data_IF_880413067315
#
_entry.id   IF_880413067315
#
_cell.length_a   1.000
_cell.length_b   1.000
_cell.length_c   1.000
_cell.angle_alpha   90.00
_cell.angle_beta   90.00
_cell.angle_gamma   90.00
#
_symmetry.space_group_name_H-M   'P 1'
#
loop_
_entity.id
_entity.type
_entity.pdbx_description
1 polymer ?
#
# COMPACT_ATOMS: atom_id res chain seq x y z
N UNK A 1 4.11 3.00 10.43
CA UNK A 1 3.52 1.57 10.91
C UNK A 1 2.82 1.12 9.74
N UNK A 2 2.19 -0.26 9.93
CA UNK A 2 1.55 -0.79 8.76
C UNK A 2 0.77 -2.09 9.34
N UNK A 3 -0.35 -2.53 9.16
CA UNK A 3 -0.66 -3.86 9.34
C UNK A 3 -0.27 -5.06 9.07
N UNK A 4 1.20 -5.25 8.80
CA UNK A 4 1.78 -6.08 8.45
C UNK A 4 1.29 -7.95 9.13
N UNK A 5 0.83 -8.78 7.81
CA UNK A 5 1.17 -10.05 8.30
C UNK A 5 2.22 -10.64 7.78
N UNK A 6 2.35 -11.88 7.30
CA UNK A 6 3.82 -12.27 6.89
C UNK A 6 4.67 -11.61 6.03
N UNK A 7 4.42 -11.56 4.70
CA UNK A 7 5.19 -10.71 3.57
C UNK A 7 5.04 -9.24 3.71
N UNK A 8 3.83 -9.32 3.68
CA UNK A 8 2.76 -7.82 3.38
C UNK A 8 2.56 -7.83 1.80
N UNK A 9 1.07 -7.59 1.56
CA UNK A 9 0.85 -7.95 0.29
C UNK A 9 0.43 -6.28 -0.39
N UNK A 10 0.28 -5.59 0.95
CA UNK A 10 0.00 -3.63 0.20
C UNK A 10 0.83 -3.12 1.50
N UNK A 11 1.24 -1.96 1.16
CA UNK A 11 1.79 -0.90 2.03
C UNK A 11 1.77 0.03 2.01
N UNK A 12 0.83 0.76 2.12
CA UNK A 12 0.16 2.45 1.60
C UNK A 12 1.06 3.08 2.57
N UNK A 13 1.43 3.18 3.91
CA UNK A 13 1.96 4.08 4.47
C UNK A 13 3.53 3.76 4.34
N UNK A 14 4.05 3.23 2.82
CA UNK A 14 5.23 2.80 2.72
C UNK A 14 6.05 4.36 2.37
N UNK A 15 7.60 4.30 2.09
CA UNK A 15 7.99 5.55 1.65
C UNK A 15 7.89 5.99 0.17
N UNK A 16 7.98 7.05 0.38
CA UNK A 16 7.76 7.95 -1.06
C UNK A 16 8.88 7.85 -1.83
N UNK A 17 9.15 7.40 -3.13
CA UNK A 17 10.55 7.78 -3.65
C UNK A 17 10.70 8.88 -4.88
N UNK A 18 11.11 10.25 -4.67
CA UNK A 18 10.92 11.20 -5.81
C UNK A 18 11.70 10.53 -6.60
N UNK A 19 12.38 9.15 -7.14
CA UNK A 19 13.75 8.67 -8.03
C UNK A 19 13.01 7.10 -7.10
N UNK A 20 12.71 6.51 -7.92
CA UNK A 20 12.96 4.34 -7.75
C UNK A 20 13.91 4.16 -7.38
N UNK A 21 14.58 3.57 -6.58
CA UNK A 21 15.91 2.99 -6.35
C UNK A 21 16.16 1.74 -7.31
N UNK A 22 17.42 1.91 -7.67
CA UNK A 22 17.74 0.46 -8.47
C UNK A 22 17.50 -0.94 -7.79
N UNK A 23 17.62 -0.74 -6.27
CA UNK A 23 18.14 -2.16 -5.79
C UNK A 23 16.58 -2.53 -5.36
N UNK A 24 16.11 -4.05 -5.58
CA UNK A 24 14.88 -4.46 -5.51
C UNK A 24 14.50 -4.59 -3.90
N UNK A 25 15.07 -4.53 -2.49
CA UNK A 25 15.00 -4.44 -1.23
C UNK A 25 14.71 -3.14 -0.81
N UNK A 26 14.98 -2.02 -1.53
CA UNK A 26 15.01 -0.54 -1.43
C UNK A 26 13.72 0.03 -1.78
N UNK A 27 12.78 -0.79 -2.99
CA UNK A 27 11.51 -0.57 -3.59
C UNK A 27 9.92 -1.58 -2.29
N UNK A 28 10.86 -2.77 -1.71
CA UNK A 28 10.02 -3.32 -1.08
C UNK A 28 9.59 -1.73 -0.05
N UNK A 29 10.33 -1.40 0.34
CA UNK A 29 10.06 -0.37 1.63
C UNK A 29 9.04 0.69 1.28
N UNK A 30 8.64 1.00 0.21
CA UNK A 30 8.28 2.04 -0.90
C UNK A 30 6.53 1.75 -0.71
N UNK A 31 5.72 2.53 -1.14
CA UNK A 31 4.27 3.15 -1.22
C UNK A 31 3.80 1.41 -2.23
N UNK A 32 3.44 0.35 -1.72
CA UNK A 32 3.06 -0.61 -2.83
C UNK A 32 1.87 -1.79 -2.37
N UNK A 33 1.67 -1.92 -3.86
CA UNK A 33 0.44 -2.65 -3.54
C UNK A 33 0.44 -4.28 -5.10
N UNK A 34 0.96 -5.36 -4.25
CA UNK A 34 0.99 -6.19 -4.86
C UNK A 34 0.27 -7.13 -6.05
N UNK A 35 -1.10 -7.36 -5.72
CA UNK A 35 -2.23 -7.82 -6.53
C UNK A 35 -2.30 -6.63 -7.66
N UNK A 36 -1.94 -5.39 -7.53
CA UNK A 36 -2.25 -4.71 -8.85
C UNK A 36 -1.43 -4.41 -9.49
N UNK A 37 0.03 -3.49 -8.67
CA UNK A 37 0.92 -3.24 -10.01
C UNK A 37 2.89 -4.38 -9.38
N UNK A 38 2.27 -5.15 -8.15
CA UNK A 38 3.30 -5.81 -7.54
C UNK A 38 3.87 -5.37 -6.76
N UNK A 39 5.09 -5.62 -5.90
CA UNK A 39 5.54 -5.40 -4.53
C UNK A 39 6.89 -4.59 -4.87
N UNK A 40 7.71 -4.47 -6.28
CA UNK A 40 8.31 -4.06 -6.81
C UNK A 40 8.55 -2.32 -7.17
N UNK A 41 6.91 -2.18 -7.37
CA UNK A 41 6.94 -1.36 -8.24
C UNK A 41 6.39 0.14 -7.23
N UNK A 42 6.92 0.69 -6.93
CA UNK A 42 6.71 2.10 -5.70
C UNK A 42 5.43 2.80 -6.58
N UNK A 43 4.37 3.19 -5.76
CA UNK A 43 3.25 4.13 -6.10
C UNK A 43 3.67 5.50 -5.84
N UNK A 44 3.04 6.45 -6.86
CA UNK A 44 3.10 7.83 -6.58
C UNK A 44 2.75 8.58 -5.71
N UNK A 45 1.37 8.10 -5.31
CA UNK A 45 0.36 8.45 -4.03
C UNK A 45 -0.48 7.20 -4.01
N UNK A 46 -0.60 7.39 -2.18
CA UNK A 46 -1.99 6.38 -2.04
C UNK A 46 -3.10 7.10 -1.46
N UNK A 47 -3.76 6.78 -0.99
CA UNK A 47 -5.35 7.73 -0.17
C UNK A 47 -6.02 6.98 0.29
N UNK A 48 -6.49 6.77 1.93
CA UNK A 48 -7.25 5.71 2.23
C UNK A 48 -8.30 6.74 2.56
N UNK A 49 -9.70 6.21 2.31
CA UNK A 49 -11.27 7.12 2.81
C UNK A 49 -11.89 6.36 3.16
N UNK A 50 -12.81 6.31 4.16
CA UNK A 50 -13.57 5.19 5.04
C UNK A 50 -14.69 6.23 5.36
N UNK A 51 -16.25 5.73 4.42
CA UNK A 51 -17.26 6.26 4.47
C UNK A 51 -18.42 5.26 5.82
N UNK A 52 -19.00 5.56 5.98
CA UNK A 52 -20.27 4.76 7.26
C UNK A 52 -20.54 3.76 6.64
N UNK A 53 -21.10 2.46 6.53
CA UNK A 53 -21.50 1.66 5.93
C UNK A 53 -22.84 1.86 6.75
N UNK A 54 -24.19 1.97 5.46
CA UNK A 54 -25.46 1.95 6.44
C UNK A 54 -26.27 0.08 6.74
N UNK A 55 -25.86 0.41 8.05
CA UNK A 55 -26.28 -1.10 8.56
C UNK A 55 -26.72 -2.00 8.00
N UNK A 56 -27.03 -3.21 8.11
CA UNK A 56 -27.50 -4.00 7.66
C UNK A 56 -28.98 -4.34 8.43
N UNK A 57 -28.99 -3.99 9.28
CA UNK A 57 -30.84 -3.50 9.83
C UNK A 57 -31.08 -2.07 9.79
N UNK A 58 -30.68 -1.03 9.12
CA UNK A 58 -31.53 -0.08 8.40
C UNK A 58 -31.94 -0.19 7.09
N UNK A 59 -32.09 -1.50 6.63
CA UNK A 59 -32.45 -1.96 5.32
C UNK A 59 -33.60 -2.79 5.50
#
# INVERSE_FOLDING_TARGET
GWWFSYCGHVNLNGKYFRSIPRQRHERKQGIFWKTWRGRYYPLRSAVMKIRPAEPEWAS
#
